data_IF_699262834257
#
_entry.id   IF_699262834257
#
_cell.length_a   1.000
_cell.length_b   1.000
_cell.length_c   1.000
_cell.angle_alpha   90.00
_cell.angle_beta   90.00
_cell.angle_gamma   90.00
#
_symmetry.space_group_name_H-M   'P 1'
#
loop_
_entity.id
_entity.type
_entity.pdbx_description
1 polymer ?
#
# COMPACT_ATOMS: atom_id res chain seq x y z
N UNK A 1 29.12 -28.80 -13.10
CA UNK A 1 29.01 -27.70 -13.66
C UNK A 1 27.99 -27.61 -14.62
N UNK A 2 26.93 -27.72 -14.44
CA UNK A 2 25.68 -27.11 -14.73
C UNK A 2 25.07 -26.05 -14.86
N UNK A 3 24.62 -25.42 -16.08
CA UNK A 3 24.01 -23.87 -15.90
C UNK A 3 22.92 -23.81 -15.87
N UNK A 4 22.33 -23.70 -14.97
CA UNK A 4 20.65 -23.69 -14.72
C UNK A 4 20.39 -22.01 -15.28
N UNK A 5 20.06 -22.80 -16.65
CA UNK A 5 19.43 -20.97 -16.72
C UNK A 5 17.85 -21.23 -16.69
N UNK A 6 17.32 -20.40 -15.84
CA UNK A 6 15.65 -20.45 -15.47
C UNK A 6 14.87 -19.63 -16.36
N UNK A 7 14.34 -20.25 -17.33
CA UNK A 7 13.77 -19.23 -18.23
C UNK A 7 12.48 -18.63 -17.65
N UNK A 8 12.93 -17.57 -17.58
CA UNK A 8 11.41 -16.51 -17.47
C UNK A 8 10.54 -16.81 -18.33
N UNK A 9 9.34 -17.00 -17.77
CA UNK A 9 7.77 -17.22 -18.43
C UNK A 9 6.78 -16.01 -18.05
N UNK A 10 7.07 -15.23 -18.61
CA UNK A 10 6.56 -14.19 -18.49
C UNK A 10 4.78 -14.07 -18.46
N UNK A 11 4.20 -14.23 -17.70
CA UNK A 11 2.87 -14.21 -18.37
C UNK A 11 1.88 -12.29 -17.59
N UNK A 12 2.18 -11.68 -18.71
CA UNK A 12 1.45 -10.35 -18.09
C UNK A 12 -0.47 -11.02 -17.75
N UNK A 13 -0.67 -11.09 -16.58
CA UNK A 13 -2.29 -10.61 -16.06
C UNK A 13 -2.71 -9.40 -15.91
N UNK A 14 -3.28 -8.83 -17.01
CA UNK A 14 -3.70 -7.60 -16.51
C UNK A 14 -4.47 -7.40 -16.04
N UNK A 15 -4.86 -7.12 -14.62
CA UNK A 15 -6.08 -7.51 -13.70
C UNK A 15 -7.20 -6.35 -13.84
N UNK A 16 -7.66 -6.58 -15.40
CA UNK A 16 -9.36 -5.29 -15.54
C UNK A 16 -10.75 -6.14 -14.66
N UNK A 17 -10.56 -5.34 -13.73
CA UNK A 17 -11.81 -5.96 -12.87
C UNK A 17 -13.26 -5.16 -13.58
N UNK A 18 -14.18 -5.80 -14.00
CA UNK A 18 -15.47 -5.20 -14.36
C UNK A 18 -16.31 -5.95 -13.07
N UNK A 19 -16.68 -5.06 -12.05
CA UNK A 19 -17.62 -5.05 -10.63
C UNK A 19 -18.66 -4.85 -11.62
N UNK A 20 -19.58 -6.43 -11.42
CA UNK A 20 -20.83 -5.82 -11.45
C UNK A 20 -21.91 -6.06 -9.77
N UNK A 21 -21.83 -4.66 -9.31
CA UNK A 21 -22.67 -4.53 -8.49
C UNK A 21 -24.10 -5.19 -8.09
N UNK A 22 -24.55 -5.91 -7.14
CA UNK A 22 -25.76 -6.10 -7.08
C UNK A 22 -26.52 -5.67 -5.73
N UNK A 23 -26.76 -4.68 -5.42
CA UNK A 23 -27.27 -3.77 -4.36
C UNK A 23 -28.46 -4.47 -3.68
N UNK A 24 -28.22 -5.00 -2.54
CA UNK A 24 -29.02 -5.83 -1.57
C UNK A 24 -28.75 -4.74 0.02
N UNK A 25 -29.86 -4.43 -0.02
CA UNK A 25 -30.05 -3.40 1.26
C UNK A 25 -30.32 -4.09 2.69
N UNK A 26 -29.92 -3.50 3.82
CA UNK A 26 -30.38 -3.91 5.14
C UNK A 26 -29.44 -4.15 6.42
N UNK A 27 -29.49 -3.26 6.82
CA UNK A 27 -29.56 -3.89 8.46
C UNK A 27 -28.32 -3.00 8.95
N UNK A 28 -28.97 -1.63 10.24
CA UNK A 28 -28.07 -0.87 10.86
C UNK A 28 -27.75 -1.86 11.86
N UNK A 29 -26.99 -2.50 12.40
CA UNK A 29 -26.53 -2.61 13.62
C UNK A 29 -25.54 -2.37 14.68
N UNK A 30 -26.03 -1.22 15.74
CA UNK A 30 -25.32 -0.28 16.88
C UNK A 30 -24.56 -0.88 17.15
N UNK A 31 -22.86 -0.05 16.82
CA UNK A 31 -22.06 -0.70 17.26
C UNK A 31 -21.92 -0.49 18.72
N UNK A 32 -21.50 -1.90 19.52
CA UNK A 32 -21.29 -1.74 21.20
C UNK A 32 -19.83 -0.40 21.48
N UNK A 33 -20.53 0.21 22.64
CA UNK A 33 -19.53 0.88 22.88
C UNK A 33 -17.86 0.23 23.19
N UNK A 34 -16.86 0.85 22.89
CA UNK A 34 -15.96 0.27 22.93
C UNK A 34 -15.27 -0.39 24.47
N UNK A 35 -14.94 -1.12 24.36
CA UNK A 35 -14.55 -2.33 25.65
C UNK A 35 -13.10 -1.87 26.12
N UNK A 36 -12.98 -0.88 27.48
CA UNK A 36 -11.99 -0.14 27.34
C UNK A 36 -10.92 -1.24 27.67
N UNK A 37 -9.71 -0.73 26.35
CA UNK A 37 -8.03 -0.81 26.74
C UNK A 37 -7.26 0.62 26.82
N UNK A 38 -6.11 0.21 27.08
CA UNK A 38 -5.19 1.77 26.77
C UNK A 38 -5.81 2.37 25.18
N UNK A 39 -6.19 3.69 25.26
CA UNK A 39 -6.38 4.55 23.81
C UNK A 39 -4.72 3.88 22.90
N UNK A 40 -5.38 4.12 21.62
CA UNK A 40 -4.46 3.89 20.62
C UNK A 40 -4.20 5.62 20.23
N UNK A 41 -3.30 6.08 19.36
CA UNK A 41 -3.04 7.39 19.09
C UNK A 41 -2.76 7.50 17.49
N UNK A 42 -3.46 5.79 16.84
CA UNK A 42 -3.20 5.98 15.48
C UNK A 42 -4.09 4.97 14.52
N UNK A 43 -4.37 5.20 13.43
CA UNK A 43 -5.91 4.66 12.77
C UNK A 43 -5.05 3.45 12.43
N UNK A 44 -6.40 2.18 12.31
CA UNK A 44 -5.81 0.40 11.43
C UNK A 44 -6.75 1.11 10.17
N UNK A 45 -5.93 0.28 9.24
CA UNK A 45 -6.52 -0.10 8.22
C UNK A 45 -5.90 -1.02 7.52
N UNK A 46 -6.89 -1.95 6.15
CA UNK A 46 -6.43 -3.34 5.32
C UNK A 46 -6.70 -2.87 4.40
N UNK A 47 -5.58 -3.16 3.36
CA UNK A 47 -6.07 -2.73 2.30
C UNK A 47 -7.47 -3.96 1.15
N UNK A 48 -7.24 -3.20 0.07
CA UNK A 48 -8.44 -3.88 -0.68
C UNK A 48 -7.95 -5.20 -1.46
N UNK A 49 -7.00 -5.51 -1.03
CA UNK A 49 -6.11 -6.79 -1.54
C UNK A 49 -7.50 -7.88 -1.58
N UNK A 50 -8.27 -8.49 -2.40
CA UNK A 50 -9.27 -9.33 -2.20
C UNK A 50 -8.56 -10.92 -1.62
N UNK A 51 -9.25 -11.89 -0.94
CA UNK A 51 -8.86 -13.27 -0.63
C UNK A 51 -9.18 -13.87 -1.85
N UNK A 52 -10.08 -13.53 -2.90
CA UNK A 52 -10.38 -14.39 -4.33
C UNK A 52 -10.36 -13.22 -5.30
N UNK A 53 -10.58 -13.58 -6.44
CA UNK A 53 -10.36 -12.45 -7.94
C UNK A 53 -11.84 -12.11 -8.07
N UNK A 54 -12.70 -11.69 -7.52
CA UNK A 54 -13.92 -11.57 -7.67
C UNK A 54 -14.85 -10.26 -7.12
N UNK A 55 -16.01 -9.99 -7.56
CA UNK A 55 -16.49 -8.36 -7.19
C UNK A 55 -16.72 -8.90 -6.00
N UNK A 56 -17.24 -10.13 -5.28
CA UNK A 56 -17.87 -10.19 -3.98
C UNK A 56 -16.18 -10.17 -3.08
N UNK A 57 -15.66 -10.58 -3.04
CA UNK A 57 -14.42 -10.74 -2.21
C UNK A 57 -14.10 -9.39 -1.77
N UNK A 58 -13.69 -8.20 -3.14
CA UNK A 58 -13.47 -7.32 -3.20
C UNK A 58 -14.00 -6.47 -1.99
N UNK A 59 -15.47 -6.54 -2.15
CA UNK A 59 -16.43 -5.76 -1.95
C UNK A 59 -16.10 -5.89 -0.36
N UNK A 60 -15.84 -7.73 0.03
CA UNK A 60 -15.86 -7.92 1.96
C UNK A 60 -14.48 -7.05 2.48
N UNK A 61 -13.63 -6.80 1.28
CA UNK A 61 -12.59 -6.01 1.85
C UNK A 61 -13.00 -4.84 2.50
N UNK A 62 -13.65 -3.99 1.91
CA UNK A 62 -14.28 -2.57 2.49
C UNK A 62 -15.07 -2.94 4.01
N UNK A 63 -15.98 -4.32 3.78
CA UNK A 63 -16.42 -4.63 5.25
C UNK A 63 -15.34 -5.60 6.11
N UNK A 64 -14.44 -5.99 6.09
CA UNK A 64 -13.06 -6.22 7.20
C UNK A 64 -12.92 -4.97 7.54
N UNK A 65 -12.00 -3.76 6.43
CA UNK A 65 -11.83 -2.62 7.26
C UNK A 65 -12.51 -1.97 8.00
N UNK A 66 -14.45 -1.77 7.63
CA UNK A 66 -14.88 -0.90 8.74
C UNK A 66 -15.00 -1.78 10.21
N UNK A 67 -15.10 -3.22 9.92
CA UNK A 67 -15.22 -3.90 11.07
C UNK A 67 -14.15 -3.58 12.08
N UNK A 68 -12.54 -3.57 11.25
CA UNK A 68 -11.24 -3.44 12.13
C UNK A 68 -10.50 -2.76 12.50
N UNK A 69 -11.24 -1.07 11.67
CA UNK A 69 -10.24 -0.21 11.86
C UNK A 69 -11.08 1.07 11.14
N UNK A 70 -10.31 2.54 10.73
CA UNK A 70 -11.13 3.21 10.04
C UNK A 70 -10.45 3.61 8.65
N UNK A 71 -9.84 3.03 8.23
CA UNK A 71 -9.25 2.84 6.80
C UNK A 71 -8.84 1.94 6.30
N UNK A 72 -8.73 2.69 4.80
CA UNK A 72 -9.06 1.66 4.01
C UNK A 72 -7.88 1.78 2.77
N UNK A 73 -6.75 0.81 2.33
CA UNK A 73 -6.18 1.12 1.24
C UNK A 73 -6.81 0.45 -0.43
N UNK A 74 -7.19 1.82 -1.21
CA UNK A 74 -7.22 1.14 -2.81
C UNK A 74 -5.38 1.54 -3.33
N UNK A 75 -5.02 0.43 -4.21
CA UNK A 75 -3.85 0.79 -4.78
C UNK A 75 -4.15 0.03 -6.00
N UNK A 76 -3.79 1.01 -7.00
CA UNK A 76 -3.89 0.56 -8.50
C UNK A 76 -2.77 0.96 -9.30
N UNK A 77 -2.66 0.62 -10.43
CA UNK A 77 -1.96 0.89 -11.90
C UNK A 77 -2.93 1.85 -12.37
N UNK A 78 -2.72 3.04 -13.09
CA UNK A 78 -3.24 3.55 -13.78
C UNK A 78 -3.80 3.51 -14.79
N UNK A 79 -5.49 3.63 -14.89
CA UNK A 79 -5.99 2.98 -16.18
C UNK A 79 -5.76 3.70 -17.32
N UNK A 80 -4.09 3.98 -17.84
CA UNK A 80 -3.87 4.75 -19.21
C UNK A 80 -4.66 5.00 -20.00
N UNK A 81 -5.27 4.04 -20.94
CA UNK A 81 -6.07 4.50 -21.73
C UNK A 81 -7.36 5.65 -21.58
N UNK A 82 -7.61 5.68 -20.14
CA UNK A 82 -8.96 6.35 -19.95
C UNK A 82 -8.35 8.21 -19.53
N UNK A 83 -6.68 8.23 -20.09
CA UNK A 83 -6.35 9.50 -19.62
C UNK A 83 -5.30 9.78 -20.22
N UNK A 84 -4.76 8.99 -21.41
CA UNK A 84 -4.30 10.01 -22.20
C UNK A 84 -4.92 11.12 -22.81
N UNK A 85 -4.29 12.12 -23.72
CA UNK A 85 -4.58 13.36 -24.26
C UNK A 85 -5.75 12.92 -25.59
N UNK A 86 -6.90 13.49 -25.13
CA UNK A 86 -7.82 13.35 -25.94
C UNK A 86 -9.13 11.87 -25.80
N UNK A 87 -8.56 11.53 -24.63
CA UNK A 87 -9.46 10.03 -24.56
C UNK A 87 -10.57 10.64 -23.57
N UNK A 88 -11.88 10.01 -23.69
CA UNK A 88 -12.85 9.95 -22.59
C UNK A 88 -12.59 8.68 -21.74
N UNK A 89 -13.05 9.50 -20.31
CA UNK A 89 -13.30 8.50 -19.34
C UNK A 89 -14.05 7.08 -19.87
N UNK A 90 -13.63 6.12 -19.55
CA UNK A 90 -14.68 4.76 -19.98
C UNK A 90 -15.92 4.45 -18.57
N UNK A 91 -16.98 3.78 -19.23
CA UNK A 91 -17.83 3.73 -18.03
C UNK A 91 -17.35 2.64 -17.10
N UNK A 92 -16.27 2.02 -17.34
CA UNK A 92 -15.66 0.70 -16.10
C UNK A 92 -15.00 1.75 -15.26
N UNK A 93 -14.40 2.49 -15.70
CA UNK A 93 -13.86 3.76 -14.70
C UNK A 93 -14.40 4.17 -13.97
N UNK A 94 -15.33 4.77 -14.31
CA UNK A 94 -16.31 6.12 -13.95
C UNK A 94 -17.04 4.91 -12.99
N UNK A 95 -17.81 3.41 -12.79
CA UNK A 95 -18.23 2.85 -12.19
C UNK A 95 -17.80 2.05 -11.21
N UNK A 96 -16.97 1.81 -11.34
CA UNK A 96 -15.22 1.33 -10.50
C UNK A 96 -15.25 2.49 -9.28
N UNK A 97 -14.96 3.73 -9.95
CA UNK A 97 -14.81 5.02 -9.22
C UNK A 97 -16.02 5.38 -7.90
N UNK A 98 -16.99 5.12 -8.68
CA UNK A 98 -18.40 5.28 -7.89
C UNK A 98 -18.79 4.05 -6.81
N UNK A 99 -18.66 3.32 -7.15
CA UNK A 99 -18.59 1.93 -6.52
C UNK A 99 -17.82 1.85 -5.13
N UNK A 100 -16.64 2.75 -5.14
CA UNK A 100 -15.08 2.58 -4.14
C UNK A 100 -16.04 3.74 -3.50
N UNK A 101 -16.30 4.85 -3.83
CA UNK A 101 -16.34 5.86 -3.67
C UNK A 101 -17.17 5.59 -3.02
N UNK A 102 -18.69 4.80 -2.69
CA UNK A 102 -20.03 4.52 -2.09
C UNK A 102 -19.50 3.29 -0.89
N UNK A 103 -18.79 2.76 -1.09
CA UNK A 103 -18.47 1.97 0.02
C UNK A 103 -17.50 2.58 0.81
N UNK A 104 -16.34 3.51 0.68
CA UNK A 104 -15.66 4.37 1.55
C UNK A 104 -16.88 5.08 2.47
N UNK A 105 -17.70 5.72 1.60
CA UNK A 105 -18.39 6.75 2.57
C UNK A 105 -19.51 6.10 3.22
N UNK A 106 -20.03 5.10 2.80
CA UNK A 106 -21.24 4.58 3.61
C UNK A 106 -20.70 3.64 4.62
N UNK A 107 -19.27 3.28 4.74
CA UNK A 107 -18.66 2.88 5.70
C UNK A 107 -17.94 3.76 6.51
N UNK A 108 -17.70 5.12 6.23
CA UNK A 108 -17.24 5.81 7.17
C UNK A 108 -15.63 5.91 7.20
N UNK A 109 -15.18 5.46 6.41
CA UNK A 109 -13.77 4.93 6.24
C UNK A 109 -13.07 6.09 5.84
N UNK A 110 -12.18 6.65 5.73
CA UNK A 110 -10.68 7.05 5.54
C UNK A 110 -10.10 6.36 4.75
N UNK A 111 -9.95 6.80 3.63
CA UNK A 111 -9.52 6.38 2.47
C UNK A 111 -7.86 7.10 2.07
N UNK A 112 -6.81 5.70 2.15
CA UNK A 112 -5.48 6.32 1.20
C UNK A 112 -5.46 5.66 0.11
N UNK A 113 -5.35 6.46 -0.94
CA UNK A 113 -5.49 6.55 -2.15
C UNK A 113 -3.98 5.89 -2.86
N UNK A 114 -3.35 4.89 -3.57
CA UNK A 114 -1.81 4.48 -4.02
C UNK A 114 -2.21 4.52 -5.50
N UNK A 115 -1.64 5.35 -6.13
CA UNK A 115 -1.53 5.21 -7.69
C UNK A 115 -0.06 4.29 -7.52
N UNK A 116 -0.57 3.07 -8.43
CA UNK A 116 0.90 2.09 -8.44
C UNK A 116 1.16 2.09 -10.11
N UNK A 117 2.29 2.93 -10.89
CA UNK A 117 2.86 3.72 -11.97
C UNK A 117 3.23 2.23 -12.48
N UNK A 118 4.02 1.51 -11.66
CA UNK A 118 5.50 -0.04 -11.84
C UNK A 118 4.82 -0.86 -12.07
N UNK A 119 5.59 -1.36 -12.22
CA UNK A 119 5.09 -3.14 -12.41
C UNK A 119 5.85 -3.86 -11.26
N UNK A 120 4.94 -4.40 -10.04
CA UNK A 120 5.58 -4.62 -9.15
C UNK A 120 5.96 -6.54 -9.30
N UNK A 121 5.00 -6.96 -10.49
CA UNK A 121 5.52 -8.30 -10.64
C UNK A 121 6.90 -8.49 -11.47
N UNK A 122 7.56 -7.57 -12.20
CA UNK A 122 8.82 -7.28 -12.63
C UNK A 122 10.24 -6.52 -11.66
N UNK A 123 9.64 -6.38 -10.14
CA UNK A 123 10.12 -5.77 -9.44
C UNK A 123 10.62 -4.71 -9.54
N UNK A 124 9.53 -3.37 -10.14
CA UNK A 124 9.28 -2.35 -10.68
C UNK A 124 10.78 -1.68 -11.92
N UNK A 125 10.41 -2.84 -12.37
CA UNK A 125 12.06 -2.52 -13.43
C UNK A 125 10.97 -1.33 -14.99
N UNK A 126 9.41 -1.26 -14.69
CA UNK A 126 9.01 -0.31 -15.77
C UNK A 126 7.44 -0.02 -15.58
N UNK A 127 7.17 0.86 -16.40
CA UNK A 127 5.54 1.28 -15.94
C UNK A 127 5.04 0.26 -16.19
N UNK A 128 3.24 0.02 -15.66
CA UNK A 128 2.10 -1.45 -15.81
C UNK A 128 1.55 -0.53 -16.36
N UNK A 129 0.78 -1.51 -17.17
CA UNK A 129 -0.85 -1.46 -17.62
C UNK A 129 -0.50 -0.38 -18.72
N UNK A 130 0.44 -0.24 -19.15
CA UNK A 130 0.24 1.41 -20.91
C UNK A 130 -0.45 0.52 -21.74
N UNK A 131 -1.32 1.49 -22.46
CA UNK A 131 -1.79 0.77 -24.29
C UNK A 131 -0.61 0.79 -24.50
N UNK A 132 -1.37 -0.33 -25.87
CA UNK A 132 -0.47 -0.70 -26.93
C UNK A 132 0.74 0.43 -27.49
N UNK A 133 -0.32 1.42 -27.87
CA UNK A 133 0.31 2.85 -28.18
C UNK A 133 1.39 3.73 -27.29
N UNK A 134 1.36 3.31 -26.14
CA UNK A 134 2.54 3.72 -24.82
C UNK A 134 3.56 2.54 -24.73
N UNK A 135 3.34 1.88 -25.14
CA UNK A 135 4.49 0.33 -25.35
C UNK A 135 5.85 0.79 -24.98
N UNK A 136 6.57 0.51 -23.89
CA UNK A 136 7.68 1.00 -24.17
C UNK A 136 8.27 2.44 -23.30
N UNK A 137 7.19 3.40 -23.33
CA UNK A 137 7.48 4.72 -23.09
C UNK A 137 7.61 4.75 -21.24
N UNK A 138 8.02 5.57 -20.63
CA UNK A 138 8.60 6.08 -19.51
C UNK A 138 7.81 7.48 -18.74
N UNK A 139 8.53 8.05 -18.06
CA UNK A 139 8.10 9.08 -17.08
C UNK A 139 8.88 10.15 -18.15
N UNK A 140 9.83 9.96 -19.08
CA UNK A 140 10.12 10.82 -19.82
C UNK A 140 8.99 11.67 -20.90
N UNK A 141 8.32 10.69 -21.34
CA UNK A 141 7.39 10.52 -22.53
C UNK A 141 6.21 11.26 -21.77
N UNK A 142 5.73 12.38 -22.76
CA UNK A 142 4.91 14.00 -22.65
C UNK A 142 3.41 12.99 -22.52
N UNK A 143 3.10 11.94 -23.06
CA UNK A 143 1.99 11.40 -23.12
C UNK A 143 1.47 10.58 -21.70
N UNK A 144 2.83 9.91 -21.08
CA UNK A 144 2.18 9.43 -19.72
C UNK A 144 2.21 10.31 -18.76
N UNK A 145 3.01 11.26 -18.82
CA UNK A 145 3.35 12.63 -18.04
C UNK A 145 1.68 13.40 -17.58
N UNK A 146 1.29 13.70 -19.48
CA UNK A 146 -0.33 14.08 -19.16
C UNK A 146 -0.84 13.19 -18.81
N UNK A 147 -1.19 12.20 -18.73
CA UNK A 147 -1.86 10.68 -18.54
C UNK A 147 -1.78 10.89 -17.33
N UNK A 148 -0.52 10.56 -16.23
CA UNK A 148 -0.39 10.34 -14.93
C UNK A 148 -1.44 11.87 -14.52
N UNK A 149 -0.74 12.67 -14.53
CA UNK A 149 -1.30 13.91 -14.45
C UNK A 149 -2.77 14.24 -14.09
N UNK A 150 -3.73 13.80 -15.42
CA UNK A 150 -5.00 13.76 -15.58
C UNK A 150 -5.14 12.95 -14.10
N UNK A 151 -4.80 11.59 -14.18
CA UNK A 151 -5.59 10.31 -13.93
C UNK A 151 -5.10 11.27 -12.13
N UNK A 152 -4.23 11.34 -11.59
CA UNK A 152 -3.81 12.03 -10.47
C UNK A 152 -5.14 13.30 -9.89
N UNK A 153 -5.28 13.95 -10.81
CA UNK A 153 -6.00 14.94 -10.49
C UNK A 153 -7.56 14.49 -10.51
N UNK A 154 -7.80 13.27 -11.37
CA UNK A 154 -9.18 12.75 -11.21
C UNK A 154 -9.34 11.87 -9.98
N UNK A 155 -8.27 11.06 -9.54
CA UNK A 155 -8.45 10.45 -8.63
C UNK A 155 -8.71 11.46 -7.14
N UNK A 156 -7.94 12.69 -7.36
CA UNK A 156 -8.26 13.73 -6.26
C UNK A 156 -9.52 14.26 -5.74
N UNK A 157 -10.25 14.73 -6.98
CA UNK A 157 -11.10 15.50 -7.56
C UNK A 157 -12.66 14.00 -6.67
N UNK A 158 -12.68 12.65 -7.39
CA UNK A 158 -13.75 11.86 -7.57
C UNK A 158 -13.89 11.19 -5.98
N UNK A 159 -12.44 10.82 -5.58
CA UNK A 159 -12.56 9.95 -4.49
C UNK A 159 -12.43 11.14 -2.96
N UNK A 160 -11.88 12.04 -3.10
CA UNK A 160 -10.94 13.14 -2.28
C UNK A 160 -10.87 12.11 -0.88
N UNK A 161 -9.33 11.67 -1.86
CA UNK A 161 -8.83 10.82 -0.02
C UNK A 161 -8.18 11.23 1.09
N UNK A 162 -8.38 11.15 2.24
CA UNK A 162 -7.29 11.30 3.16
C UNK A 162 -6.15 11.60 2.86
N UNK A 163 -5.54 10.52 2.20
CA UNK A 163 -4.08 10.17 2.20
C UNK A 163 -3.80 9.57 0.41
N UNK A 164 -2.50 10.14 -0.33
CA UNK A 164 -3.14 9.71 -1.83
C UNK A 164 -1.02 9.30 -1.51
N UNK A 165 -1.18 8.79 -2.11
CA UNK A 165 0.48 8.00 -2.92
C UNK A 165 0.24 8.29 -4.17
N UNK A 166 1.56 9.21 -4.80
CA UNK A 166 1.74 9.23 -6.32
C UNK A 166 2.83 8.16 -7.07
N UNK A 167 3.03 7.69 -5.76
CA UNK A 167 3.84 6.14 -6.99
C UNK A 167 4.02 4.99 -5.68
N UNK A 168 4.35 3.68 -5.97
CA UNK A 168 4.39 2.82 -4.79
C UNK A 168 6.01 1.96 -4.84
N UNK A 169 6.68 2.14 -3.35
CA UNK A 169 7.97 1.63 -3.73
C UNK A 169 8.77 2.46 -4.70
N UNK A 170 9.03 3.58 -4.90
CA UNK A 170 9.43 3.87 -5.86
C UNK A 170 10.88 4.10 -5.41
N UNK A 171 11.48 3.67 -4.57
CA UNK A 171 13.30 3.45 -4.52
C UNK A 171 13.62 2.04 -5.30
N UNK A 172 12.48 1.24 -5.47
CA UNK A 172 12.89 0.00 -6.36
C UNK A 172 13.25 0.30 -7.75
N UNK A 173 12.17 1.08 -8.03
CA UNK A 173 12.12 2.01 -9.39
C UNK A 173 13.49 2.46 -9.67
N UNK A 174 14.00 3.34 -8.70
CA UNK A 174 15.49 4.40 -9.05
C UNK A 174 16.62 3.72 -8.68
N UNK A 175 16.84 2.52 -8.35
CA UNK A 175 17.45 1.61 -8.60
C UNK A 175 17.69 1.09 -10.09
N UNK A 176 16.96 0.96 -10.46
CA UNK A 176 16.55 -0.22 -11.56
C UNK A 176 16.71 0.71 -13.01
N UNK A 177 15.97 2.35 -12.98
CA UNK A 177 16.17 3.66 -13.72
C UNK A 177 16.36 4.71 -13.38
N UNK A 178 17.29 4.63 -12.68
CA UNK A 178 18.20 5.71 -12.40
C UNK A 178 17.28 7.13 -13.03
N UNK A 179 17.81 7.41 -14.63
CA UNK A 179 17.41 8.51 -15.64
C UNK A 179 16.02 8.75 -15.32
N UNK A 180 15.28 7.58 -15.69
CA UNK A 180 13.89 8.01 -15.86
C UNK A 180 13.16 8.12 -14.20
N UNK A 181 13.59 7.82 -13.15
CA UNK A 181 13.45 8.43 -11.57
C UNK A 181 13.78 9.47 -11.59
N UNK A 182 15.12 10.53 -12.16
CA UNK A 182 14.39 11.59 -12.46
C UNK A 182 13.30 12.64 -12.91
N UNK A 183 12.79 12.01 -14.03
CA UNK A 183 12.18 12.22 -14.98
C UNK A 183 10.39 12.22 -13.79
N UNK A 184 10.74 10.55 -12.78
CA UNK A 184 9.27 10.51 -12.03
C UNK A 184 9.42 11.51 -10.76
N UNK A 185 10.53 11.71 -10.39
CA UNK A 185 10.32 12.85 -9.19
C UNK A 185 9.59 14.28 -9.73
N UNK A 186 10.12 15.10 -10.78
CA UNK A 186 9.74 16.17 -11.66
C UNK A 186 8.17 15.99 -11.73
N UNK A 187 7.81 14.63 -12.33
CA UNK A 187 5.83 14.66 -12.41
C UNK A 187 5.39 14.55 -11.33
N UNK A 188 6.14 13.97 -9.84
CA UNK A 188 5.70 13.46 -8.98
C UNK A 188 5.15 15.43 -8.11
N UNK A 189 6.48 16.10 -8.53
CA UNK A 189 6.13 17.63 -7.69
C UNK A 189 5.27 18.46 -8.62
N UNK A 190 5.13 18.18 -9.72
CA UNK A 190 4.27 18.90 -10.57
C UNK A 190 2.75 17.89 -10.31
N UNK A 191 2.44 16.27 -9.65
CA UNK A 191 1.10 16.37 -9.49
C UNK A 191 0.76 16.32 -7.94
N UNK A 192 2.03 16.98 -7.41
CA UNK A 192 1.68 17.20 -6.08
C UNK A 192 0.82 18.77 -6.10
N UNK A 193 1.14 19.14 -6.78
CA UNK A 193 0.68 20.75 -6.57
C UNK A 193 -1.21 20.40 -7.52
N UNK A 194 -0.79 19.76 -8.27
CA UNK A 194 -2.48 19.52 -9.10
C UNK A 194 -3.03 19.08 -7.85
N UNK A 195 -2.65 18.09 -7.09
CA UNK A 195 -3.72 17.44 -6.15
C UNK A 195 -3.81 18.60 -4.96
N UNK A 196 -2.88 19.04 -4.24
CA UNK A 196 -3.46 20.28 -3.48
C UNK A 196 -4.13 21.24 -3.68
N UNK A 197 -3.93 21.50 -5.10
CA UNK A 197 -5.43 22.60 -5.67
C UNK A 197 -6.23 21.74 -5.84
N UNK A 198 -7.03 20.11 -6.51
CA UNK A 198 -7.68 20.17 -6.26
C UNK A 198 -8.68 19.43 -5.25
N UNK A 199 -7.26 19.10 -4.09
CA UNK A 199 -8.31 18.72 -3.03
C UNK A 199 -6.74 19.13 -1.70
N UNK A 200 -7.45 20.33 -1.40
CA UNK A 200 -6.03 21.00 -0.14
C UNK A 200 -5.96 19.85 0.96
N UNK A 201 -6.99 19.30 1.75
CA UNK A 201 -6.87 18.63 2.71
C UNK A 201 -6.23 17.08 2.25
N UNK A 202 -6.08 16.83 0.97
CA UNK A 202 -5.54 15.40 0.84
C UNK A 202 -4.19 15.43 1.19
N UNK A 203 -3.67 14.60 2.02
CA UNK A 203 -1.86 14.23 2.13
C UNK A 203 -1.47 13.81 0.88
N UNK A 204 -0.71 14.22 0.90
CA UNK A 204 0.30 13.35 -0.67
C UNK A 204 1.42 13.22 -0.01
N UNK A 205 1.52 12.08 -0.78
CA UNK A 205 3.13 11.42 0.00
C UNK A 205 3.64 10.44 -1.40
N UNK A 206 4.63 9.69 -1.64
CA UNK A 206 5.22 8.63 -2.10
C UNK A 206 5.34 7.61 -1.37
N UNK A 207 5.39 5.91 -1.24
CA UNK A 207 6.03 5.40 -0.45
C UNK A 207 7.23 4.57 -0.80
N UNK A 208 7.70 4.11 -0.09
CA UNK A 208 9.12 3.53 0.03
C UNK A 208 9.41 2.12 0.53
N UNK A 209 9.76 1.19 0.11
CA UNK A 209 10.20 -0.34 0.59
C UNK A 209 10.99 -0.17 1.60
N UNK A 210 11.06 -0.12 2.96
CA UNK A 210 11.35 0.11 3.94
C UNK A 210 13.09 0.00 3.83
N UNK A 211 12.74 -1.54 3.68
CA UNK A 211 14.45 -2.92 4.14
C UNK A 211 14.77 -2.72 2.87
N UNK A 212 14.62 -2.23 1.64
CA UNK A 212 15.30 -1.89 0.57
C UNK A 212 15.79 -0.36 0.60
N UNK A 213 14.93 0.84 1.48
CA UNK A 213 16.23 1.88 1.64
C UNK A 213 16.86 1.60 2.22
N UNK A 214 17.31 0.57 3.58
CA UNK A 214 18.22 -0.07 3.93
C UNK A 214 19.64 -0.63 3.54
N UNK A 215 19.11 -1.23 2.33
CA UNK A 215 19.69 -1.70 1.41
C UNK A 215 19.57 -3.38 2.08
N UNK A 216 18.87 -3.73 2.86
CA UNK A 216 18.72 -5.23 2.75
C UNK A 216 17.63 -6.32 2.93
N UNK A 217 16.99 -5.86 1.31
CA UNK A 217 16.32 -6.56 0.69
C UNK A 217 16.75 -7.71 -0.05
N UNK A 218 17.06 -9.01 0.31
CA UNK A 218 17.85 -10.43 -0.03
C UNK A 218 17.60 -10.72 -1.58
N UNK A 219 16.40 -9.53 -2.19
CA UNK A 219 15.96 -10.08 -3.52
C UNK A 219 16.43 -8.90 -5.09
N UNK A 220 16.90 -8.23 -4.44
CA UNK A 220 17.52 -6.84 -4.84
C UNK A 220 19.23 -7.00 -4.38
N UNK A 221 19.86 -6.23 -5.61
CA UNK A 221 21.28 -5.78 -5.70
C UNK A 221 21.55 -5.32 -4.69
N UNK A 222 22.54 -5.45 -3.62
CA UNK A 222 22.82 -5.26 -2.14
C UNK A 222 23.77 -3.68 -2.86
N UNK A 223 23.56 -2.52 -1.89
CA UNK A 223 23.47 -1.21 -1.99
C UNK A 223 23.62 -0.59 -0.48
N UNK A 224 24.20 0.13 -0.60
CA UNK A 224 24.36 1.24 0.68
C UNK A 224 22.71 1.90 1.26
N UNK A 225 22.27 2.27 2.26
CA UNK A 225 21.13 3.15 2.51
C UNK A 225 20.70 4.32 1.73
N UNK A 226 19.70 4.20 1.35
CA UNK A 226 18.94 4.75 0.23
C UNK A 226 18.19 6.17 0.69
N UNK A 227 19.13 6.40 1.94
CA UNK A 227 17.72 7.50 2.97
C UNK A 227 17.80 8.57 2.20
N UNK A 228 18.53 8.97 1.79
CA UNK A 228 18.48 10.74 0.63
C UNK A 228 17.32 10.75 -0.44
N UNK A 229 17.29 9.72 -0.90
CA UNK A 229 15.66 9.38 -1.58
C UNK A 229 14.44 10.21 -1.05
N UNK A 230 14.30 10.40 0.56
CA UNK A 230 13.30 10.35 1.24
C UNK A 230 13.44 11.99 1.25
N UNK A 231 14.67 12.35 1.83
CA UNK A 231 14.89 13.78 1.66
C UNK A 231 14.52 14.36 0.36
N UNK A 232 15.01 13.95 -0.27
CA UNK A 232 14.55 14.83 -2.19
C UNK A 232 12.97 15.34 -2.22
N UNK A 233 12.44 14.02 -1.66
CA UNK A 233 10.70 14.65 -1.34
C UNK A 233 10.33 15.39 -0.19
N UNK A 234 10.87 15.63 0.63
CA UNK A 234 10.91 16.06 1.69
C UNK A 234 9.98 17.65 1.61
N UNK A 235 10.02 18.58 0.87
CA UNK A 235 9.63 19.82 0.29
C UNK A 235 8.28 19.69 0.05
N UNK A 236 8.04 18.34 -0.79
CA UNK A 236 6.33 18.30 -1.05
C UNK A 236 5.85 16.81 -1.23
N UNK A 237 6.32 16.83 0.18
CA UNK A 237 5.65 15.44 0.82
C UNK A 237 5.04 15.67 2.03
N UNK A 238 3.76 15.54 2.45
CA UNK A 238 3.11 15.77 3.85
C UNK A 238 3.24 14.05 4.67
N UNK A 239 3.59 13.69 4.10
CA UNK A 239 4.07 12.17 5.70
C UNK A 239 4.73 11.26 4.62
N UNK A 240 5.73 10.65 5.10
CA UNK A 240 6.84 9.75 4.97
C UNK A 240 6.13 8.08 5.39
N UNK A 241 5.63 8.04 3.97
CA UNK A 241 4.51 6.09 4.01
C UNK A 241 5.71 5.60 3.43
N UNK A 242 5.91 4.40 4.60
CA UNK A 242 6.61 3.31 4.15
C UNK A 242 5.92 2.09 3.26
N UNK A 243 6.20 0.96 3.10
CA UNK A 243 5.79 -0.35 3.01
C UNK A 243 6.98 -0.88 3.59
N UNK A 244 6.50 -2.08 3.98
CA UNK A 244 7.41 -2.90 5.21
C UNK A 244 7.05 -4.35 5.28
N UNK A 245 8.26 -5.29 5.11
CA UNK A 245 7.79 -6.57 4.89
C UNK A 245 8.91 -7.48 5.90
N UNK A 246 9.15 -7.32 6.97
CA UNK A 246 10.82 -7.34 7.43
C UNK A 246 10.97 -8.99 7.78
N UNK A 247 9.84 -9.83 7.54
CA UNK A 247 10.59 -11.12 6.93
C UNK A 247 10.90 -11.47 5.78
N UNK A 248 10.92 -10.29 4.96
CA UNK A 248 12.05 -10.44 3.78
C UNK A 248 13.80 -10.65 4.10
N UNK A 249 13.83 -9.44 5.08
CA UNK A 249 15.32 -9.51 5.38
C UNK A 249 15.67 -10.30 6.67
N UNK A 250 14.52 -10.72 7.31
CA UNK A 250 15.21 -11.50 9.04
C UNK A 250 14.10 -12.58 9.20
N UNK A 251 15.09 -13.57 9.39
CA UNK A 251 14.46 -14.82 9.83
C UNK A 251 13.66 -14.90 10.84
N UNK A 252 13.84 -14.31 11.76
CA UNK A 252 12.75 -14.02 13.26
C UNK A 252 12.38 -12.59 13.55
N UNK A 253 11.47 -12.63 14.31
CA UNK A 253 10.83 -10.86 14.63
C UNK A 253 11.72 -10.58 15.82
N UNK A 254 13.02 -11.01 16.48
CA UNK A 254 13.91 -10.88 17.34
C UNK A 254 14.66 -10.55 16.66
N UNK A 255 15.11 -10.96 15.56
CA UNK A 255 16.24 -10.14 14.91
C UNK A 255 15.95 -8.16 14.58
N UNK A 256 14.90 -8.58 14.33
CA UNK A 256 14.93 -7.00 13.80
C UNK A 256 15.55 -5.78 15.00
N UNK A 257 16.07 -4.95 14.81
CA UNK A 257 16.89 -4.19 15.15
C UNK A 257 15.47 -3.10 15.85
N UNK A 258 16.03 -3.14 17.37
CA UNK A 258 15.17 -1.91 18.33
C UNK A 258 14.62 -0.99 17.96
N UNK A 259 13.10 -0.46 17.93
CA UNK A 259 13.40 1.07 17.47
C UNK A 259 13.35 1.32 15.70
N UNK A 260 12.37 -0.07 15.25
CA UNK A 260 13.30 -0.40 14.12
C UNK A 260 12.90 0.75 12.98
N UNK A 261 11.52 1.56 12.93
CA UNK A 261 11.22 2.78 12.35
C UNK A 261 11.86 3.60 12.68
N UNK A 262 12.26 4.09 13.62
CA UNK A 262 12.51 5.53 14.19
C UNK A 262 14.00 6.12 13.60
N UNK A 263 14.47 5.26 12.97
CA UNK A 263 15.59 5.44 11.82
C UNK A 263 15.26 6.39 10.54
N UNK A 264 13.86 6.41 10.24
CA UNK A 264 13.68 7.38 9.43
C UNK A 264 13.20 9.05 9.96
N UNK A 265 13.62 9.47 11.40
CA UNK A 265 13.63 10.25 11.56
C UNK A 265 14.86 11.25 11.62
N UNK A 266 15.96 10.67 11.32
CA UNK A 266 17.13 11.20 10.79
C UNK A 266 16.96 11.49 9.66
N UNK A 267 16.02 11.05 8.83
CA UNK A 267 15.92 12.16 7.26
C UNK A 267 14.53 12.99 6.90
N UNK A 268 13.51 12.96 8.17
CA UNK A 268 12.70 13.47 7.83
C UNK A 268 11.79 14.14 8.94
N UNK A 269 10.98 15.42 9.00
CA UNK A 269 10.47 15.69 10.24
C UNK A 269 8.65 15.83 9.69
N UNK A 270 8.44 14.88 8.50
CA UNK A 270 6.73 14.38 8.71
C UNK A 270 6.77 13.56 9.53
N UNK A 271 5.47 13.11 9.67
CA UNK A 271 4.58 11.98 9.96
C UNK A 271 5.01 10.46 9.65
N UNK A 272 5.84 10.30 10.06
CA UNK A 272 5.44 8.80 9.73
C UNK A 272 4.29 7.71 9.59
N UNK A 273 4.23 7.20 8.64
CA UNK A 273 2.93 5.98 8.14
C UNK A 273 3.74 5.18 7.89
N UNK A 274 3.19 3.83 8.32
CA UNK A 274 3.05 2.77 7.78
C UNK A 274 1.59 2.45 6.33
N UNK A 275 1.97 2.66 5.48
CA UNK A 275 0.81 2.65 4.44
C UNK A 275 0.80 1.05 3.91
N UNK A 276 1.68 0.34 3.82
CA UNK A 276 1.61 -1.00 3.84
C UNK A 276 2.71 -1.78 4.51
N UNK A 277 1.93 -2.71 5.59
CA UNK A 277 2.87 -3.78 6.52
C UNK A 277 2.09 -5.25 6.20
N UNK A 278 3.33 -6.09 6.44
CA UNK A 278 2.56 -7.19 6.40
C UNK A 278 4.35 -8.51 7.04
N UNK A 279 3.69 -9.54 7.61
CA UNK A 279 4.53 -10.51 7.70
C UNK A 279 4.04 -12.09 7.56
N UNK A 280 4.73 -12.88 7.04
CA UNK A 280 4.50 -13.83 6.42
C UNK A 280 4.09 -14.73 7.96
N UNK A 281 3.33 -15.31 7.87
CA UNK A 281 2.41 -16.63 8.82
C UNK A 281 2.78 -18.24 8.33
N UNK A 282 3.88 -18.76 7.15
CA UNK A 282 4.45 -19.28 6.92
C UNK A 282 6.03 -19.27 6.72
N UNK A 283 6.60 -20.65 6.16
CA UNK A 283 7.42 -20.29 5.64
C UNK A 283 7.39 -19.96 3.74
N UNK A 284 8.05 -18.98 3.50
CA UNK A 284 8.14 -19.14 2.18
C UNK A 284 9.08 -19.97 1.29
N UNK A 285 8.61 -19.62 -0.24
CA UNK A 285 9.44 -20.48 -1.60
C UNK A 285 10.56 -19.88 -1.62
N UNK A 286 11.47 -20.94 -1.74
CA UNK A 286 13.12 -20.57 -1.43
C UNK A 286 13.79 -19.39 -0.43
N UNK A 287 13.55 -19.59 0.68
CA UNK A 287 14.27 -19.36 1.78
C UNK A 287 14.20 -17.48 2.08
N UNK A 288 13.38 -16.87 1.62
CA UNK A 288 12.76 -15.49 1.51
C UNK A 288 11.01 -15.94 2.40
N UNK A 289 10.78 -15.31 3.24
CA UNK A 289 9.63 -14.72 4.17
C UNK A 289 10.19 -16.56 5.48
N UNK A 290 10.76 -16.14 6.10
CA UNK A 290 11.05 -17.37 7.21
C UNK A 290 9.93 -16.91 8.58
N UNK A 291 8.53 -17.13 7.77
CA UNK A 291 7.74 -16.76 8.77
C UNK A 291 7.13 -18.16 9.52
N UNK A 292 6.01 -17.58 10.42
CA UNK A 292 5.15 -18.49 10.93
C UNK A 292 4.35 -17.82 11.75
N UNK A 293 3.09 -18.48 11.82
CA UNK A 293 1.76 -17.23 12.85
C UNK A 293 2.00 -16.94 14.29
N UNK A 294 3.47 -17.46 14.96
CA UNK A 294 3.86 -16.84 16.12
C UNK A 294 4.63 -15.43 15.65
N UNK A 295 5.58 -15.83 14.54
CA UNK A 295 6.43 -14.65 13.91
C UNK A 295 5.86 -13.37 13.81
N UNK A 296 4.68 -13.88 13.37
CA UNK A 296 3.35 -12.77 12.36
C UNK A 296 2.82 -12.13 13.42
N UNK A 297 2.45 -13.06 14.81
CA UNK A 297 2.06 -12.15 15.79
C UNK A 297 2.97 -11.41 16.66
N UNK A 298 3.77 -11.96 16.61
CA UNK A 298 5.16 -11.24 17.75
C UNK A 298 5.34 -10.18 17.06
N UNK A 299 5.62 -9.94 15.26
CA UNK A 299 5.85 -8.81 14.47
C UNK A 299 4.38 -7.49 14.77
N UNK A 300 3.68 -8.16 14.34
CA UNK A 300 2.42 -7.33 14.75
C UNK A 300 1.80 -6.33 16.29
N UNK A 301 2.43 -7.62 17.07
CA UNK A 301 2.69 -6.43 18.68
C UNK A 301 3.74 -5.28 18.51
N UNK A 302 4.57 -5.67 18.27
CA UNK A 302 6.01 -4.77 17.72
C UNK A 302 5.85 -3.43 17.40
N UNK A 303 5.04 -4.06 16.01
CA UNK A 303 5.10 -2.51 14.91
C UNK A 303 3.85 -1.72 15.53
N UNK A 304 2.64 -2.44 16.07
CA UNK A 304 1.91 -1.43 16.89
C UNK A 304 2.44 -0.59 18.17
N UNK A 305 3.03 -1.47 18.84
CA UNK A 305 4.03 -0.75 19.62
C UNK A 305 5.02 0.39 19.24
N UNK A 306 5.55 0.03 18.22
CA UNK A 306 6.13 1.48 17.73
C UNK A 306 5.48 2.36 17.07
N UNK A 307 4.38 1.88 16.53
CA UNK A 307 3.48 3.10 15.80
C UNK A 307 2.83 4.41 17.11
N UNK A 308 2.35 3.42 18.00
CA UNK A 308 2.34 4.29 19.21
C UNK A 308 3.45 5.27 19.77
N UNK A 309 4.45 4.85 19.92
CA UNK A 309 5.71 5.49 20.22
C UNK A 309 6.00 6.27 19.22
N UNK A 310 5.73 6.00 18.49
CA UNK A 310 6.38 6.67 17.42
C UNK A 310 5.22 8.39 17.05
N UNK A 311 4.12 7.75 17.65
CA UNK A 311 3.00 8.73 17.14
C UNK A 311 2.95 8.83 15.24
N UNK A 312 2.52 7.53 14.44
CA UNK A 312 1.94 7.09 13.77
C UNK A 312 0.58 7.74 13.95
N UNK A 313 0.54 8.27 12.45
CA UNK A 313 -1.01 8.70 12.11
C UNK A 313 -2.06 7.44 11.70
N UNK A 314 -1.25 7.18 10.97
CA UNK A 314 -1.67 5.24 10.42
C UNK A 314 -1.06 4.30 10.38
N UNK A 315 -1.59 3.05 10.44
CA UNK A 315 -0.38 1.74 9.50
C UNK A 315 -1.66 0.73 9.26
N UNK A 316 -2.04 0.23 8.49
CA UNK A 316 -2.49 -0.54 6.87
C UNK A 316 -1.72 -1.96 6.91
N UNK A 317 -2.60 -2.94 7.47
CA UNK A 317 -2.14 -4.21 6.74
C UNK A 317 -2.45 -4.71 5.79
N UNK A 318 -1.64 -4.90 4.84
CA UNK A 318 -1.60 -5.26 3.13
C UNK A 318 -2.69 -6.44 3.05
N UNK A 319 -2.79 -7.15 3.30
CA UNK A 319 -4.01 -8.52 3.12
C UNK A 319 -4.72 -8.34 4.25
N UNK A 320 -6.26 -8.46 4.24
CA UNK A 320 -7.04 -9.28 5.28
C UNK A 320 -7.30 -10.66 5.22
N UNK A 321 -7.43 -11.18 4.15
CA UNK A 321 -7.01 -12.72 4.13
C UNK A 321 -5.55 -13.03 3.24
N UNK A 322 -5.39 -14.31 3.55
CA UNK A 322 -4.48 -15.04 2.48
C UNK A 322 -5.10 -15.11 1.10
N UNK A 323 -4.19 -14.42 0.27
CA UNK A 323 -4.73 -14.19 -1.34
C UNK A 323 -4.00 -15.57 -2.14
N UNK A 324 -4.92 -16.98 -1.95
CA UNK A 324 -4.50 -18.07 -2.18
C UNK A 324 -4.08 -18.13 -3.69
N UNK A 325 -4.69 -17.12 -4.00
CA UNK A 325 -4.33 -17.06 -6.02
C UNK A 325 -2.94 -16.45 -6.53
N UNK A 326 -2.36 -16.08 -5.23
CA UNK A 326 -1.23 -15.52 -5.14
C UNK A 326 0.21 -16.67 -5.60
N UNK A 327 -0.48 -17.91 -5.48
CA UNK A 327 0.50 -19.01 -5.68
C UNK A 327 0.91 -19.08 -6.81
N UNK A 328 2.38 -19.75 -6.68
CA UNK A 328 3.11 -19.74 -8.03
C UNK A 328 2.62 -18.60 -9.30
N UNK A 329 2.63 -17.42 -8.47
CA UNK A 329 2.87 -15.99 -9.16
C UNK A 329 4.09 -15.17 -8.86
N UNK A 330 4.57 -14.20 -9.48
CA UNK A 330 5.69 -13.70 -8.60
C UNK A 330 5.33 -12.79 -7.14
N UNK A 331 3.97 -12.64 -6.70
CA UNK A 331 3.37 -12.38 -5.88
C UNK A 331 2.97 -13.31 -4.62
N UNK A 332 3.72 -14.60 -4.93
CA UNK A 332 3.70 -15.78 -4.34
C UNK A 332 4.17 -15.41 -2.95
N UNK A 333 5.03 -14.21 -3.11
CA UNK A 333 5.34 -13.72 -1.60
C UNK A 333 4.45 -13.51 -0.60
N UNK A 334 3.78 -13.26 -0.76
CA UNK A 334 2.33 -12.77 -0.20
C UNK A 334 1.39 -13.29 0.28
N UNK A 335 1.66 -14.96 -0.27
CA UNK A 335 0.33 -15.98 -0.24
C UNK A 335 0.00 -16.10 1.61
N UNK A 336 0.96 -15.92 2.52
CA UNK A 336 0.80 -16.11 3.52
C UNK A 336 0.40 -14.82 4.54
N UNK A 337 0.25 -13.78 3.56
CA UNK A 337 0.69 -12.63 4.60
C UNK A 337 -1.09 -12.09 5.33
N UNK A 338 -1.98 -12.02 5.12
CA UNK A 338 -3.35 -12.47 5.79
C UNK A 338 -3.25 -12.77 7.38
N UNK A 339 -4.06 -11.80 7.71
CA UNK A 339 -4.64 -11.79 9.20
C UNK A 339 -5.48 -12.90 9.43
N UNK A 340 -6.12 -13.41 8.65
CA UNK A 340 -6.95 -14.69 8.17
C UNK A 340 -6.68 -15.41 7.44
N UNK A 341 -6.89 -16.56 7.19
CA UNK A 341 -6.37 -17.94 6.53
C UNK A 341 -7.32 -17.49 5.02
N UNK A 342 -7.24 -17.97 3.99
CA UNK A 342 -8.18 -18.15 2.66
C UNK A 342 -9.41 -18.44 3.32
N UNK A 343 -9.42 -19.98 3.92
CA UNK A 343 -11.05 -20.29 4.27
C UNK A 343 -11.40 -19.22 5.48
N UNK A 344 -10.76 -18.45 5.61
CA UNK A 344 -11.29 -17.43 6.69
C UNK A 344 -11.41 -17.64 8.13
N UNK A 345 -10.67 -18.54 8.47
CA UNK A 345 -10.36 -19.20 10.10
C UNK A 345 -9.21 -18.09 10.43
N UNK A 346 -9.24 -18.02 12.06
CA UNK A 346 -8.60 -16.44 12.19
C UNK A 346 -6.79 -16.86 12.53
N UNK A 347 -6.10 -16.25 11.99
CA UNK A 347 -4.59 -16.61 12.67
C UNK A 347 -4.59 -16.41 14.42
N UNK A 348 -3.69 -16.14 15.34
CA UNK A 348 -3.17 -15.71 16.15
C UNK A 348 -3.17 -14.10 16.47
N UNK A 349 -2.39 -13.65 15.11
CA UNK A 349 -2.26 -12.12 14.81
C UNK A 349 -3.49 -11.73 14.84
N UNK A 350 -4.36 -11.77 14.15
CA UNK A 350 -6.22 -11.32 14.07
C UNK A 350 -6.33 -11.48 15.39
N UNK A 351 -6.56 -12.07 16.64
CA UNK A 351 -6.25 -11.58 17.68
C UNK A 351 -6.42 -10.45 18.21
N UNK A 352 -4.69 -10.31 18.17
CA UNK A 352 -3.96 -8.85 18.06
C UNK A 352 -4.84 -7.74 17.71
N UNK A 353 -4.73 -8.33 15.90
CA UNK A 353 -5.50 -6.77 15.25
C UNK A 353 -6.70 -6.82 16.35
N UNK A 354 -7.69 -7.21 16.13
CA UNK A 354 -8.62 -6.89 16.37
C UNK A 354 -9.11 -6.12 18.11
N UNK A 355 -8.21 -7.11 18.76
CA UNK A 355 -7.72 -6.05 20.25
C UNK A 355 -7.71 -5.16 20.26
N UNK A 356 -6.82 -4.72 20.00
CA UNK A 356 -6.41 -3.51 18.91
C UNK A 356 -7.23 -2.53 18.66
N UNK A 357 -7.84 -2.44 17.20
CA UNK A 357 -8.92 -2.06 17.02
C UNK A 357 -10.31 -1.25 17.95
N UNK A 358 -10.17 -2.07 18.75
CA UNK A 358 -11.16 -1.72 19.70
C UNK A 358 -10.97 -0.46 20.71
N UNK A 359 -10.01 -0.48 20.65
CA UNK A 359 -9.43 0.58 21.50
C UNK A 359 -9.56 1.76 21.25
N UNK A 360 -10.13 3.02 22.28
CA UNK A 360 -10.34 4.07 21.52
C UNK A 360 -9.31 4.56 21.00
N UNK A 361 -9.58 4.88 19.44
CA UNK A 361 -8.89 5.97 18.52
C UNK A 361 -8.62 7.44 19.17
N UNK A 362 -7.73 7.78 19.56
CA UNK A 362 -7.61 9.09 20.11
C UNK A 362 -6.33 9.87 19.19
N UNK A 363 -6.60 10.61 18.42
CA UNK A 363 -5.50 11.39 17.61
C UNK A 363 -4.91 11.91 18.55
N UNK A 364 -3.44 12.36 18.07
CA UNK A 364 -2.33 13.01 18.92
C UNK A 364 -2.39 14.39 18.49
N UNK A 365 -2.99 15.38 19.21
CA UNK A 365 -2.96 16.70 18.86
C UNK A 365 -1.61 17.07 18.21
N UNK A 366 -1.48 17.67 16.80
CA UNK A 366 -0.18 18.44 16.57
C UNK A 366 0.27 19.64 17.26
N UNK A 367 1.14 19.70 18.05
CA UNK A 367 1.51 20.58 19.20
C UNK A 367 1.72 20.10 20.43
N UNK A 368 3.18 19.48 20.35
CA UNK A 368 3.40 18.57 21.82
C UNK A 368 4.73 18.26 21.74
N UNK A 369 6.33 18.48 20.90
CA UNK A 369 7.42 18.16 21.41
C UNK A 369 8.09 19.51 21.81
N UNK A 370 7.99 19.26 23.27
CA UNK A 370 8.46 19.59 24.19
C UNK A 370 10.06 19.24 24.14
#
# INVERSE_FOLDING_TARGET
MGDLRVRRVVVAAAICFAVVVVACGGGSSKQGAPTGGPERSFMMGISTLPRELNGKSYSDTFELAAKTGEMVLIQRTPPWADFVPGADISEATAKTTASEKDAVDSKHLRLFFAIDPTDGATGRDRLAGLPSSMTGKDFSDGDVRSAFLTYAQYVAINYHPAYMALGVEMNLYSQKNKADFDNFQSLYFEAYDRVKEASPDTQVTVTWQYEDLQGRLPTEDQHFPAWQLVKAFDAKMDVAAISTYPSFAFAKTSDIPDKYYSQLRGFTEKPIVIAEMGYSSAAGVQGINNGSEQEQSAFLTRALAEAQDLGMPFVIWFAGWDPAYAKDTPFGVFQHIGLLHDDGSEKPAWAIWAATSRRPYVARSAGGGG
#
